data_IF_513441073213
#
_entry.id   IF_513441073213
#
_cell.length_a   1.000
_cell.length_b   1.000
_cell.length_c   1.000
_cell.angle_alpha   90.00
_cell.angle_beta   90.00
_cell.angle_gamma   90.00
#
_symmetry.space_group_name_H-M   'P 1'
#
loop_
_entity.id
_entity.type
_entity.pdbx_description
1 polymer ?
#
# COMPACT_ATOMS: atom_id res chain seq x y z
N UNK A 1 24.09 -18.43 -19.54
CA UNK A 1 23.38 -17.36 -18.49
C UNK A 1 22.55 -17.48 -17.49
N UNK A 2 22.75 -17.16 -16.39
CA UNK A 2 22.94 -18.12 -14.81
C UNK A 2 21.21 -17.69 -14.88
N UNK A 3 20.16 -18.38 -14.84
CA UNK A 3 19.21 -18.07 -14.40
C UNK A 3 18.71 -16.42 -13.48
N UNK A 4 17.51 -15.71 -13.65
CA UNK A 4 17.52 -14.48 -12.68
C UNK A 4 17.24 -14.90 -11.32
N UNK A 5 16.84 -16.69 -11.02
CA UNK A 5 16.53 -17.17 -10.42
C UNK A 5 16.60 -16.60 -8.68
N UNK A 6 15.37 -16.58 -7.82
CA UNK A 6 15.36 -15.73 -6.60
C UNK A 6 16.34 -16.41 -5.63
N UNK A 7 17.17 -15.83 -4.79
CA UNK A 7 18.44 -16.20 -4.20
C UNK A 7 17.94 -16.35 -2.60
N UNK A 8 16.58 -16.20 -2.40
CA UNK A 8 15.82 -16.31 -1.26
C UNK A 8 14.53 -17.10 -0.53
N UNK A 9 14.86 -17.80 0.59
CA UNK A 9 13.39 -18.48 0.52
C UNK A 9 12.99 -18.15 2.24
N UNK A 10 11.62 -17.81 2.36
CA UNK A 10 11.23 -17.30 3.72
C UNK A 10 11.14 -18.56 4.38
N UNK A 11 11.21 -18.29 5.77
CA UNK A 11 10.98 -19.40 7.07
C UNK A 11 9.77 -19.58 6.86
N UNK A 12 9.03 -20.65 7.49
CA UNK A 12 7.43 -21.03 7.82
C UNK A 12 6.86 -20.50 8.44
N UNK A 13 5.59 -20.50 8.85
CA UNK A 13 4.50 -20.39 9.69
C UNK A 13 5.10 -20.50 10.84
N UNK A 14 5.43 -21.38 11.23
CA UNK A 14 5.65 -22.20 12.28
C UNK A 14 7.06 -21.77 13.14
N UNK A 15 7.73 -21.31 12.11
CA UNK A 15 9.43 -21.39 12.45
C UNK A 15 9.22 -20.27 13.75
N UNK A 16 10.26 -20.90 14.76
CA UNK A 16 10.80 -20.37 15.81
C UNK A 16 12.07 -20.15 16.12
N UNK A 17 12.90 -19.32 16.69
CA UNK A 17 14.34 -18.61 17.11
C UNK A 17 14.00 -19.12 18.73
N UNK A 18 15.55 -19.94 18.97
CA UNK A 18 15.36 -19.89 20.57
C UNK A 18 15.82 -18.37 20.65
N UNK A 19 15.62 -17.33 21.53
CA UNK A 19 15.89 -17.00 22.44
C UNK A 19 16.29 -16.55 23.95
N UNK A 20 16.33 -17.20 24.27
CA UNK A 20 16.64 -17.14 26.14
C UNK A 20 16.14 -18.58 26.47
N UNK A 21 16.66 -18.72 27.38
CA UNK A 21 16.31 -19.57 28.98
C UNK A 21 16.02 -19.12 30.05
N UNK A 22 14.88 -20.24 30.56
CA UNK A 22 14.26 -19.63 31.70
C UNK A 22 14.89 -19.92 33.34
N UNK A 23 14.78 -19.68 34.19
CA UNK A 23 15.04 -19.76 35.44
C UNK A 23 15.19 -21.36 35.19
N UNK A 24 13.93 -21.90 35.22
CA UNK A 24 13.54 -23.13 35.37
C UNK A 24 14.46 -24.27 34.24
N UNK A 25 15.24 -23.88 33.67
CA UNK A 25 15.93 -24.60 32.19
C UNK A 25 15.17 -24.45 31.18
N UNK A 26 13.67 -24.02 30.93
CA UNK A 26 13.09 -24.31 29.79
C UNK A 26 14.05 -22.92 29.07
N UNK A 27 14.39 -23.65 27.56
CA UNK A 27 14.17 -22.68 26.48
C UNK A 27 13.14 -22.14 25.91
N UNK A 28 12.81 -20.79 25.98
CA UNK A 28 11.85 -19.94 25.38
C UNK A 28 12.13 -19.13 23.60
N UNK A 29 11.18 -19.46 22.94
CA UNK A 29 11.64 -18.86 21.86
C UNK A 29 10.91 -17.85 21.21
N UNK A 30 10.99 -17.23 19.95
CA UNK A 30 10.41 -15.55 19.56
C UNK A 30 9.77 -16.23 17.85
N UNK A 31 8.87 -15.88 17.55
CA UNK A 31 8.10 -16.07 16.25
C UNK A 31 8.89 -15.69 15.40
N UNK A 32 9.67 -16.79 14.48
CA UNK A 32 10.91 -16.60 13.23
C UNK A 32 9.97 -16.39 12.05
N UNK A 33 8.84 -16.70 11.42
CA UNK A 33 7.96 -16.88 10.29
C UNK A 33 8.95 -15.77 9.61
N UNK A 34 8.55 -15.62 8.01
CA UNK A 34 8.88 -15.49 6.73
C UNK A 34 10.12 -13.87 7.08
N UNK A 35 10.97 -14.95 8.06
CA UNK A 35 12.46 -14.26 7.64
C UNK A 35 12.99 -14.75 6.01
N UNK A 36 13.47 -14.13 5.91
CA UNK A 36 14.35 -14.71 4.42
C UNK A 36 15.56 -15.10 4.48
N UNK A 37 15.82 -16.16 4.34
CA UNK A 37 16.91 -17.00 3.99
C UNK A 37 17.63 -16.86 2.72
N UNK A 38 18.83 -16.27 2.54
CA UNK A 38 19.41 -16.14 1.52
C UNK A 38 20.37 -17.27 1.41
N UNK A 39 20.39 -17.32 -0.08
CA UNK A 39 21.73 -18.61 -0.84
C UNK A 39 22.81 -17.99 -2.17
N UNK A 40 23.73 -18.52 -1.82
CA UNK A 40 24.46 -18.29 -3.40
C UNK A 40 23.90 -18.40 -3.95
N UNK A 41 24.23 -18.45 -5.50
CA UNK A 41 23.52 -18.56 -7.21
C UNK A 41 24.08 -20.35 -7.07
N UNK A 42 24.62 -20.87 -6.29
CA UNK A 42 25.05 -22.33 -6.39
C UNK A 42 24.30 -23.24 -5.23
N UNK A 43 23.22 -22.58 -4.88
CA UNK A 43 22.16 -22.78 -3.57
C UNK A 43 23.06 -22.83 -1.85
N UNK A 44 24.07 -22.89 -1.88
CA UNK A 44 24.64 -22.60 -1.20
C UNK A 44 24.58 -21.80 0.42
N UNK A 45 24.17 -21.94 1.91
CA UNK A 45 23.51 -20.39 2.52
C UNK A 45 24.39 -19.63 1.89
N UNK A 46 24.00 -18.21 2.39
CA UNK A 46 24.91 -17.12 2.47
C UNK A 46 25.46 -16.60 3.76
N UNK A 47 26.37 -16.94 4.41
CA UNK A 47 26.20 -16.90 5.98
C UNK A 47 26.27 -15.70 6.02
N UNK A 48 26.97 -14.88 5.87
CA UNK A 48 27.26 -13.25 6.57
C UNK A 48 25.84 -12.58 5.95
N UNK A 49 24.89 -12.71 4.78
CA UNK A 49 23.88 -12.26 4.64
C UNK A 49 22.76 -12.63 5.48
N UNK A 50 23.12 -14.03 5.70
CA UNK A 50 21.76 -14.85 6.53
C UNK A 50 21.85 -13.81 8.33
N UNK A 51 23.28 -13.91 9.12
CA UNK A 51 23.52 -13.07 9.97
C UNK A 51 23.32 -11.80 10.16
N UNK A 52 23.37 -10.80 8.81
CA UNK A 52 22.81 -9.79 8.66
C UNK A 52 21.51 -9.36 8.54
N UNK A 53 20.28 -10.60 8.38
CA UNK A 53 19.36 -10.55 8.03
C UNK A 53 19.02 -11.08 9.55
N UNK A 54 19.48 -11.79 10.08
CA UNK A 54 19.01 -12.32 11.77
C UNK A 54 19.40 -10.66 12.14
N UNK A 55 20.65 -9.88 12.55
CA UNK A 55 20.82 -8.85 13.19
C UNK A 55 19.62 -7.45 12.83
N UNK A 56 19.31 -7.57 11.80
CA UNK A 56 18.34 -6.50 11.27
C UNK A 56 16.88 -7.03 12.18
N UNK A 57 16.29 -7.94 11.89
CA UNK A 57 15.33 -9.03 12.48
C UNK A 57 15.69 -8.84 13.80
N UNK A 58 16.32 -8.64 14.68
CA UNK A 58 16.50 -8.65 16.43
C UNK A 58 17.00 -6.58 16.75
N UNK A 59 16.63 -5.84 15.46
CA UNK A 59 16.57 -4.59 15.55
C UNK A 59 15.31 -4.13 15.42
N UNK A 60 14.05 -5.58 15.36
CA UNK A 60 12.69 -4.89 14.87
C UNK A 60 12.36 -4.67 13.62
N UNK A 61 12.51 -4.95 12.63
CA UNK A 61 12.69 -5.03 10.96
C UNK A 61 11.27 -5.74 10.51
N UNK A 62 10.55 -5.28 9.83
CA UNK A 62 9.22 -5.97 10.03
C UNK A 62 9.18 -6.99 8.99
N UNK A 63 8.40 -8.11 9.23
CA UNK A 63 8.25 -9.33 8.50
C UNK A 63 7.01 -9.41 8.07
N UNK A 64 5.79 -8.68 8.12
CA UNK A 64 4.88 -8.55 7.90
C UNK A 64 4.44 -8.79 6.13
N UNK A 65 3.34 -9.65 5.84
CA UNK A 65 3.09 -9.83 4.30
C UNK A 65 4.30 -10.47 3.34
N UNK A 66 4.94 -11.53 3.63
CA UNK A 66 5.72 -12.08 2.95
C UNK A 66 7.26 -11.71 3.45
N UNK A 67 7.51 -11.06 4.80
CA UNK A 67 8.87 -10.87 5.38
C UNK A 67 9.33 -9.53 5.02
N UNK A 68 8.41 -8.35 4.34
CA UNK A 68 8.40 -7.13 4.97
C UNK A 68 9.79 -5.85 4.41
N UNK A 69 10.48 -5.60 5.36
CA UNK A 69 11.59 -4.90 5.35
C UNK A 69 12.47 -5.95 5.02
N UNK A 70 12.84 -6.78 5.74
CA UNK A 70 13.48 -8.00 5.57
C UNK A 70 13.84 -8.05 4.19
N UNK A 71 12.88 -8.85 3.44
CA UNK A 71 12.62 -9.53 1.61
C UNK A 71 13.02 -8.37 1.59
N UNK A 72 12.63 -6.77 1.45
CA UNK A 72 13.33 -5.92 0.68
C UNK A 72 15.04 -5.77 0.95
N UNK A 73 14.96 -6.29 1.77
CA UNK A 73 16.72 -6.17 2.21
C UNK A 73 17.10 -7.71 1.33
N UNK A 74 17.12 -8.43 1.59
CA UNK A 74 17.24 -9.70 0.55
C UNK A 74 17.48 -9.52 -0.26
N UNK A 75 16.04 -9.40 -1.34
CA UNK A 75 16.10 -8.91 -2.71
C UNK A 75 17.39 -7.93 -3.18
N UNK A 76 17.68 -6.64 -2.24
CA UNK A 76 18.34 -5.64 -2.60
C UNK A 76 19.93 -6.21 -2.60
N UNK A 77 20.21 -6.99 -1.54
CA UNK A 77 21.47 -7.83 -1.21
C UNK A 77 21.70 -8.53 -2.32
N UNK A 78 20.56 -9.75 -3.11
CA UNK A 78 20.55 -10.42 -4.06
C UNK A 78 21.52 -10.17 -5.29
N UNK A 79 21.33 -8.82 -5.45
CA UNK A 79 22.73 -7.98 -6.26
C UNK A 79 23.67 -7.95 -6.46
N UNK A 80 24.44 -7.57 -5.02
CA UNK A 80 25.74 -7.69 -4.38
C UNK A 80 25.93 -9.45 -4.09
N UNK A 81 25.13 -10.39 -4.02
CA UNK A 81 25.98 -11.61 -4.30
C UNK A 81 26.12 -11.87 -5.07
N UNK A 82 25.21 -11.92 -6.41
CA UNK A 82 25.52 -12.53 -7.52
C UNK A 82 26.64 -11.82 -8.19
N UNK A 83 26.91 -10.37 -7.60
CA UNK A 83 28.34 -9.57 -8.28
C UNK A 83 29.46 -10.09 -7.55
N UNK A 84 29.67 -10.72 -6.36
CA UNK A 84 30.36 -11.38 -5.70
C UNK A 84 30.49 -12.82 -6.59
N UNK A 85 29.83 -13.62 -6.36
CA UNK A 85 29.46 -15.08 -6.89
C UNK A 85 30.11 -15.14 -8.53
N UNK A 86 29.65 -14.03 -8.90
CA UNK A 86 30.01 -14.49 -10.72
C UNK A 86 31.60 -13.97 -10.47
N UNK A 87 32.29 -12.74 -9.82
CA UNK A 87 33.29 -12.58 -10.26
C UNK A 87 34.91 -13.07 -8.86
N UNK A 88 33.73 -14.56 -8.17
CA UNK A 88 34.76 -15.17 -7.24
C UNK A 88 35.64 -14.19 -5.96
N UNK A 89 34.83 -12.89 -5.59
CA UNK A 89 35.11 -12.10 -4.45
C UNK A 89 34.32 -12.62 -3.04
N UNK A 90 35.20 -12.64 -2.15
CA UNK A 90 34.48 -12.96 -0.92
C UNK A 90 34.33 -11.32 -0.36
N UNK A 91 32.77 -11.07 0.53
CA UNK A 91 32.62 -9.69 1.05
C UNK A 91 33.73 -8.79 1.58
N UNK A 92 34.71 -9.04 2.14
CA UNK A 92 35.58 -8.44 3.14
C UNK A 92 37.00 -8.14 2.18
N UNK A 93 36.71 -9.01 0.97
CA UNK A 93 38.09 -8.03 -0.18
C UNK A 93 37.28 -7.15 -0.73
N UNK A 94 36.44 -7.03 -0.86
CA UNK A 94 35.67 -5.99 -1.58
C UNK A 94 36.44 -4.61 -1.73
N UNK A 95 37.02 -3.89 -2.52
CA UNK A 95 37.53 -2.69 -2.20
C UNK A 95 36.52 -1.70 -3.10
N UNK A 96 36.77 -0.18 -2.32
CA UNK A 96 36.39 0.99 -3.64
C UNK A 96 35.84 0.77 -4.67
N UNK A 97 36.88 0.24 -5.62
CA UNK A 97 36.79 -0.03 -6.98
C UNK A 97 35.81 -0.75 -7.38
N UNK A 98 36.06 -2.07 -6.65
CA UNK A 98 34.65 -3.18 -7.25
C UNK A 98 33.08 -2.94 -6.35
N UNK A 99 33.40 -2.03 -5.38
CA UNK A 99 32.22 -1.46 -5.17
C UNK A 99 31.35 -0.44 -6.14
N UNK A 100 32.68 0.26 -6.67
CA UNK A 100 32.16 1.08 -8.02
C UNK A 100 32.04 0.22 -9.29
N UNK A 101 32.69 -0.97 -9.49
CA UNK A 101 32.21 -1.56 -10.45
C UNK A 101 30.85 -1.99 -10.41
N UNK A 102 30.39 -2.38 -9.38
CA UNK A 102 29.04 -2.77 -8.98
C UNK A 102 27.70 -2.07 -8.85
N UNK A 103 28.07 -0.80 -8.51
CA UNK A 103 27.37 0.32 -9.00
C UNK A 103 26.97 0.84 -10.41
N UNK A 104 27.94 0.74 -11.67
CA UNK A 104 28.26 1.16 -12.66
C UNK A 104 27.58 0.19 -13.51
N UNK A 105 27.81 -1.47 -13.18
CA UNK A 105 27.01 -2.47 -13.73
C UNK A 105 25.47 -2.39 -13.42
N UNK A 106 24.84 -1.98 -12.06
CA UNK A 106 23.45 -1.70 -11.92
C UNK A 106 23.14 -0.60 -12.66
N UNK A 107 23.62 0.24 -13.47
CA UNK A 107 23.15 1.96 -13.68
C UNK A 107 23.46 1.18 -15.64
N UNK A 108 24.19 0.14 -15.60
CA UNK A 108 24.43 -0.02 -17.25
C UNK A 108 23.35 -1.53 -17.96
N UNK A 109 22.86 -2.21 -16.81
CA UNK A 109 21.64 -3.11 -16.78
C UNK A 109 20.58 -2.37 -18.32
N UNK A 110 20.45 -2.80 -19.22
CA UNK A 110 19.26 -2.72 -19.78
C UNK A 110 17.65 -3.64 -19.51
N UNK A 111 16.47 -3.23 -19.67
CA UNK A 111 15.79 -4.10 -19.55
C UNK A 111 15.08 -4.90 -20.87
N UNK A 112 15.34 -5.77 -20.57
CA UNK A 112 14.93 -6.75 -21.85
C UNK A 112 13.70 -6.73 -22.28
N UNK A 113 12.84 -6.23 -21.47
CA UNK A 113 11.56 -6.48 -22.09
C UNK A 113 10.89 -4.83 -22.96
N UNK A 114 11.79 -4.02 -22.71
CA UNK A 114 12.19 -2.74 -23.44
C UNK A 114 13.53 -2.30 -23.90
N UNK A 115 13.61 -2.51 -25.15
CA UNK A 115 14.93 -2.08 -25.69
C UNK A 115 15.18 -0.69 -25.50
N UNK A 116 16.29 -0.02 -25.27
CA UNK A 116 16.50 1.11 -25.14
C UNK A 116 16.36 1.54 -23.74
N UNK A 117 15.95 0.94 -22.86
CA UNK A 117 15.41 1.68 -21.43
C UNK A 117 16.55 0.74 -20.90
N UNK A 118 16.78 1.67 -19.77
CA UNK A 118 17.30 1.04 -18.49
C UNK A 118 16.54 0.19 -17.31
N UNK A 119 17.09 -0.70 -17.02
CA UNK A 119 16.59 -1.28 -16.47
C UNK A 119 16.15 -0.82 -14.81
N UNK A 120 16.81 -0.07 -14.58
CA UNK A 120 16.64 -0.02 -12.88
C UNK A 120 17.40 1.68 -13.29
N UNK A 121 15.92 2.60 -12.29
CA UNK A 121 15.99 4.26 -11.90
C UNK A 121 17.43 4.41 -11.13
N UNK A 122 18.15 5.90 -10.89
CA UNK A 122 18.58 6.16 -10.21
C UNK A 122 18.35 6.00 -9.02
N UNK A 123 17.33 6.29 -8.58
CA UNK A 123 16.83 6.26 -7.07
C UNK A 123 16.90 4.66 -6.61
N UNK A 124 16.44 3.82 -7.36
CA UNK A 124 16.15 2.44 -7.00
C UNK A 124 17.90 1.81 -7.06
N UNK A 125 18.92 2.13 -7.61
CA UNK A 125 19.85 2.10 -7.64
C UNK A 125 20.71 2.33 -6.19
N UNK A 126 20.53 3.40 -6.08
CA UNK A 126 20.73 4.35 -4.25
C UNK A 126 20.54 3.45 -3.61
N UNK A 127 19.02 2.90 -3.47
CA UNK A 127 18.59 1.79 -2.74
C UNK A 127 18.97 0.77 -2.37
N UNK A 128 19.88 0.45 -3.39
CA UNK A 128 20.36 -1.06 -3.89
C UNK A 128 21.45 -0.65 -3.09
N UNK A 129 22.55 0.12 -3.69
CA UNK A 129 23.92 0.98 -2.50
C UNK A 129 23.87 0.82 -1.20
N UNK A 130 22.99 1.64 -1.06
CA UNK A 130 23.28 2.21 0.79
C UNK A 130 22.50 1.04 1.12
N UNK A 131 21.62 -0.46 1.04
CA UNK A 131 21.56 -1.14 1.97
C UNK A 131 22.70 -2.12 1.78
N UNK A 132 23.15 -2.28 0.74
CA UNK A 132 24.97 -3.17 0.63
C UNK A 132 25.54 -2.72 1.40
N UNK A 133 26.03 -1.15 1.41
CA UNK A 133 26.89 -0.47 2.12
C UNK A 133 26.20 -0.88 3.66
N UNK A 134 25.28 -0.77 3.84
CA UNK A 134 24.98 -1.54 5.22
C UNK A 134 24.94 -2.56 5.51
N UNK A 135 24.96 -3.64 4.77
CA UNK A 135 25.54 -4.52 4.61
C UNK A 135 26.71 -5.04 5.20
N UNK A 136 27.68 -4.61 4.46
CA UNK A 136 29.17 -4.38 4.07
C UNK A 136 29.88 -4.02 5.32
N UNK A 137 29.02 -3.08 5.77
CA UNK A 137 29.47 -2.43 7.45
C UNK A 137 29.85 -3.41 8.57
N UNK A 138 28.33 -4.28 8.36
CA UNK A 138 27.94 -5.84 9.09
C UNK A 138 29.26 -6.64 9.27
N UNK A 139 29.64 -6.77 7.68
CA UNK A 139 30.62 -7.78 7.70
C UNK A 139 32.08 -7.31 7.96
N UNK A 140 32.33 -6.12 7.33
CA UNK A 140 33.63 -5.71 8.60
C UNK A 140 33.47 -5.44 10.19
N UNK A 141 32.40 -5.68 10.64
CA UNK A 141 32.25 -5.59 12.62
C UNK A 141 32.60 -7.47 12.12
N UNK A 142 32.14 -8.22 11.45
CA UNK A 142 31.98 -9.41 11.88
C UNK A 142 33.21 -10.10 11.73
N UNK A 143 34.26 -9.51 10.66
CA UNK A 143 35.51 -10.21 10.52
C UNK A 143 36.53 -9.26 11.42
N UNK A 144 36.06 -8.46 12.20
CA UNK A 144 36.62 -7.57 12.95
C UNK A 144 37.91 -6.41 12.27
N UNK A 145 37.11 -5.35 11.38
CA UNK A 145 37.19 -4.25 10.52
C UNK A 145 36.45 -3.39 10.76
N UNK A 146 35.83 -2.51 11.97
CA UNK A 146 35.19 -1.77 11.99
C UNK A 146 35.01 -1.20 11.14
N UNK A 147 36.44 -0.11 10.40
CA UNK A 147 36.49 0.86 9.63
C UNK A 147 36.56 0.38 7.76
N UNK A 148 36.09 -0.55 7.70
CA UNK A 148 35.92 -1.73 6.55
C UNK A 148 35.15 -0.55 5.55
N UNK A 149 33.82 -0.40 5.88
CA UNK A 149 33.39 0.45 4.83
C UNK A 149 33.33 2.32 5.55
N UNK A 150 33.98 3.12 5.41
CA UNK A 150 33.83 4.75 6.44
C UNK A 150 34.59 5.67 5.42
N UNK A 151 34.84 6.36 5.74
CA UNK A 151 35.40 7.92 4.60
C UNK A 151 36.82 7.76 4.58
N UNK A 152 37.64 6.92 5.75
CA UNK A 152 38.99 6.04 5.02
C UNK A 152 39.30 4.60 4.88
N UNK A 153 37.84 3.94 4.92
CA UNK A 153 38.30 2.64 4.42
C UNK A 153 38.43 1.91 3.73
N UNK A 154 38.63 0.52 3.26
CA UNK A 154 38.58 0.02 2.22
C UNK A 154 37.55 -0.11 1.03
N UNK A 155 36.34 0.77 1.44
CA UNK A 155 34.94 1.12 0.72
C UNK A 155 35.07 2.54 1.28
N UNK A 156 35.26 3.82 0.68
CA UNK A 156 35.20 4.92 0.92
C UNK A 156 33.45 5.15 0.78
N UNK A 157 32.74 5.51 1.84
CA UNK A 157 31.68 5.76 2.20
C UNK A 157 31.11 6.79 2.94
N UNK A 158 30.43 7.51 3.08
CA UNK A 158 30.13 8.92 3.78
C UNK A 158 28.53 8.62 4.38
N UNK A 159 28.69 8.60 5.86
CA UNK A 159 26.98 9.25 6.07
C UNK A 159 26.66 10.50 5.86
N UNK A 160 26.13 10.67 5.30
CA UNK A 160 24.92 11.87 5.21
C UNK A 160 23.72 12.19 5.90
N UNK A 161 23.42 13.54 6.39
CA UNK A 161 21.82 13.33 7.03
C UNK A 161 21.18 14.58 5.99
N UNK A 162 19.80 13.94 6.54
CA UNK A 162 18.48 14.55 5.86
C UNK A 162 17.87 15.11 7.04
N UNK A 163 17.63 16.33 7.48
CA UNK A 163 17.07 17.08 8.13
C UNK A 163 15.34 16.72 7.76
N UNK A 164 14.35 15.76 8.51
CA UNK A 164 13.08 16.22 8.38
C UNK A 164 12.42 16.73 9.39
N UNK A 165 11.73 17.80 8.78
CA UNK A 165 10.52 18.68 10.05
C UNK A 165 10.01 17.71 10.27
N UNK A 166 9.23 16.95 11.25
CA UNK A 166 7.75 16.43 12.09
C UNK A 166 7.22 16.87 12.99
N UNK A 167 5.87 17.07 12.92
CA UNK A 167 4.99 17.86 14.14
C UNK A 167 6.08 19.48 14.81
N UNK A 168 7.33 20.15 14.04
CA UNK A 168 7.52 20.78 14.98
C UNK A 168 9.36 19.93 15.45
N UNK A 169 9.30 19.14 15.13
CA UNK A 169 10.51 18.35 15.55
C UNK A 169 11.59 17.75 14.56
N UNK A 170 12.97 18.26 14.49
CA UNK A 170 13.92 18.07 13.76
C UNK A 170 13.79 16.72 13.84
N UNK A 171 13.84 15.87 13.23
CA UNK A 171 14.38 14.40 12.31
C UNK A 171 15.53 14.35 12.16
N UNK A 172 16.53 13.95 12.44
CA UNK A 172 17.78 13.92 11.73
C UNK A 172 17.54 12.29 11.13
N UNK A 173 17.56 11.97 9.94
CA UNK A 173 18.05 10.37 9.50
C UNK A 173 19.16 10.65 7.96
N UNK A 174 20.30 9.62 8.92
CA UNK A 174 21.46 9.46 8.32
C UNK A 174 21.32 8.26 6.89
N UNK A 175 22.03 8.60 6.26
CA UNK A 175 21.94 7.64 5.06
C UNK A 175 23.37 7.56 4.07
N UNK A 176 23.69 6.15 3.93
CA UNK A 176 25.23 5.85 3.13
C UNK A 176 25.23 6.95 2.03
N UNK A 177 26.14 7.47 1.40
CA UNK A 177 26.41 7.78 0.31
C UNK A 177 27.74 7.13 -0.07
N UNK A 178 27.96 6.92 -1.34
CA UNK A 178 29.10 6.59 -2.08
C UNK A 178 29.33 7.34 -3.69
N UNK A 179 30.37 7.95 -3.92
CA UNK A 179 30.72 8.51 -4.88
C UNK A 179 30.62 8.01 -6.21
N UNK A 180 29.98 7.17 -6.38
CA UNK A 180 29.75 5.98 -7.55
C UNK A 180 28.42 6.27 -8.02
N UNK A 181 27.32 6.26 -6.51
CA UNK A 181 26.05 6.63 -7.12
C UNK A 181 25.22 7.65 -7.91
N UNK A 182 24.68 6.99 -8.88
CA UNK A 182 24.00 8.22 -9.86
C UNK A 182 23.36 9.73 -9.05
N UNK A 183 23.43 10.84 -10.10
CA UNK A 183 22.88 12.19 -9.73
C UNK A 183 21.09 11.64 -9.49
N UNK A 184 20.72 12.79 -8.67
CA UNK A 184 19.38 12.67 -8.48
C UNK A 184 18.24 13.12 -9.55
N UNK A 185 17.63 12.32 -9.76
CA UNK A 185 16.60 12.16 -11.15
C UNK A 185 15.23 12.98 -10.59
N UNK A 186 14.63 13.73 -11.26
CA UNK A 186 13.47 14.42 -10.80
C UNK A 186 12.59 13.50 -10.61
N UNK A 187 11.49 13.55 -9.32
CA UNK A 187 10.65 12.50 -8.99
C UNK A 187 9.33 12.89 -9.57
N UNK A 188 9.21 11.71 -11.12
CA UNK A 188 7.75 11.94 -11.48
C UNK A 188 6.55 11.80 -10.41
N UNK A 189 6.61 12.35 -10.02
CA UNK A 189 5.08 12.78 -9.33
C UNK A 189 4.09 11.99 -9.73
N UNK A 190 3.46 11.27 -8.92
CA UNK A 190 2.37 9.96 -8.79
C UNK A 190 1.13 11.31 -8.78
N UNK A 191 0.34 11.13 -9.58
CA UNK A 191 -0.97 12.10 -9.89
C UNK A 191 -2.23 11.41 -9.20
N UNK A 192 -3.26 11.74 -8.83
CA UNK A 192 -4.53 11.32 -8.45
C UNK A 192 -5.27 10.31 -9.78
N UNK A 193 -5.93 9.53 -10.00
CA UNK A 193 -6.65 8.59 -10.73
C UNK A 193 -7.37 9.45 -11.02
N UNK A 194 -8.01 9.47 -12.00
CA UNK A 194 -8.89 10.38 -13.01
C UNK A 194 -10.03 9.30 -12.81
N UNK A 195 -11.32 10.31 -12.57
CA UNK A 195 -13.10 9.80 -12.70
C UNK A 195 -13.23 8.80 -13.98
N UNK A 196 -12.67 9.60 -14.77
CA UNK A 196 -12.34 8.74 -16.30
C UNK A 196 -11.80 7.59 -16.50
N UNK A 197 -10.72 7.41 -15.62
CA UNK A 197 -9.84 5.52 -15.80
C UNK A 197 -10.64 5.28 -14.84
N UNK A 198 -11.36 5.72 -13.51
CA UNK A 198 -12.08 5.12 -12.85
C UNK A 198 -13.32 4.08 -13.49
N UNK A 199 -13.86 5.02 -14.42
CA UNK A 199 -15.04 4.88 -15.60
C UNK A 199 -14.76 3.32 -16.03
N UNK A 200 -13.27 3.78 -16.95
CA UNK A 200 -13.16 2.84 -17.93
C UNK A 200 -12.39 1.62 -17.25
N UNK A 201 -12.17 1.63 -15.82
CA UNK A 201 -11.46 0.34 -15.34
C UNK A 201 -13.09 -0.38 -15.08
N UNK A 202 -14.09 0.26 -14.38
CA UNK A 202 -15.22 -0.51 -14.11
C UNK A 202 -15.91 -1.09 -15.63
N UNK A 203 -15.83 -0.06 -16.59
CA UNK A 203 -16.12 -0.60 -18.13
C UNK A 203 -15.89 -2.30 -18.39
N UNK A 204 -14.58 -2.56 -18.00
CA UNK A 204 -13.95 -3.91 -18.77
C UNK A 204 -13.72 -4.53 -17.63
N UNK A 205 -14.63 -4.86 -16.58
CA UNK A 205 -14.68 -5.74 -15.73
C UNK A 205 -15.39 -7.08 -16.04
N UNK A 206 -16.46 -6.97 -16.59
CA UNK A 206 -17.41 -8.27 -17.20
C UNK A 206 -16.17 -8.72 -18.37
N UNK A 207 -15.41 -7.80 -18.92
CA UNK A 207 -14.79 -8.71 -20.71
C UNK A 207 -13.17 -9.45 -20.03
N UNK A 208 -12.93 -9.23 -18.27
CA UNK A 208 -11.66 -9.84 -17.35
C UNK A 208 -12.05 -10.68 -16.65
N UNK A 209 -13.67 -10.83 -16.40
CA UNK A 209 -14.00 -11.88 -15.58
C UNK A 209 -14.92 -13.02 -16.31
N UNK A 210 -14.60 -14.23 -15.40
CA UNK A 210 -15.58 -15.31 -15.85
C UNK A 210 -16.53 -15.69 -15.03
N UNK A 211 -17.07 -14.98 -13.89
CA UNK A 211 -17.73 -15.78 -13.02
C UNK A 211 -18.28 -14.28 -12.47
N UNK A 212 -19.71 -14.22 -12.24
CA UNK A 212 -20.17 -13.41 -11.33
C UNK A 212 -19.67 -12.81 -10.09
N UNK A 213 -19.32 -13.77 -9.40
CA UNK A 213 -18.60 -13.53 -7.78
C UNK A 213 -17.40 -12.86 -8.33
N UNK A 214 -16.55 -13.20 -9.33
CA UNK A 214 -14.88 -12.38 -9.79
C UNK A 214 -15.66 -10.76 -10.29
N UNK A 215 -16.25 -10.68 -10.88
CA UNK A 215 -17.22 -9.29 -11.51
C UNK A 215 -17.46 -8.01 -10.25
N UNK A 216 -18.35 -8.67 -8.97
CA UNK A 216 -18.99 -8.43 -8.01
C UNK A 216 -17.80 -8.10 -7.31
N UNK A 217 -16.42 -9.07 -7.39
CA UNK A 217 -15.28 -8.83 -6.02
C UNK A 217 -14.31 -7.75 -6.97
N UNK A 218 -14.04 -7.35 -8.20
CA UNK A 218 -13.39 -6.52 -8.45
C UNK A 218 -14.20 -5.21 -8.46
N UNK A 219 -15.54 -5.10 -8.98
CA UNK A 219 -16.10 -3.98 -8.36
C UNK A 219 -16.10 -3.26 -6.99
N UNK A 220 -16.38 -4.05 -6.06
CA UNK A 220 -15.97 -4.08 -4.82
C UNK A 220 -14.36 -3.77 -4.33
N UNK A 221 -13.45 -4.26 -5.02
CA UNK A 221 -12.31 -3.82 -4.78
C UNK A 221 -12.07 -2.13 -5.06
N UNK A 222 -12.12 -1.66 -6.29
CA UNK A 222 -12.59 -0.40 -7.15
C UNK A 222 -13.38 0.19 -6.23
N UNK A 223 -14.04 -0.40 -5.49
CA UNK A 223 -14.86 0.98 -4.61
C UNK A 223 -14.59 1.21 -3.52
N UNK A 224 -14.16 -0.31 -2.44
CA UNK A 224 -13.38 0.33 -1.46
C UNK A 224 -11.71 0.98 -1.32
N UNK A 225 -11.16 1.07 -2.58
CA UNK A 225 -10.09 1.85 -2.79
C UNK A 225 -10.71 3.06 -2.74
N UNK A 226 -11.73 3.49 -3.89
CA UNK A 226 -12.19 4.45 -3.87
C UNK A 226 -12.60 5.53 -3.11
N UNK A 227 -13.48 5.12 -1.85
CA UNK A 227 -14.07 5.66 -0.70
C UNK A 227 -13.50 5.34 0.25
N UNK A 228 -12.45 4.40 0.80
CA UNK A 228 -11.43 4.47 1.65
C UNK A 228 -10.18 5.23 1.58
N UNK A 229 -9.62 5.21 0.69
CA UNK A 229 -8.26 5.70 0.61
C UNK A 229 -7.14 4.60 0.87
N UNK A 230 -7.34 3.40 1.21
CA UNK A 230 -6.73 2.81 2.07
C UNK A 230 -5.73 2.00 1.05
N UNK A 231 -4.30 1.58 1.88
CA UNK A 231 -3.65 1.13 1.39
C UNK A 231 -4.21 -0.52 0.53
N UNK A 232 -3.44 -0.96 -0.15
CA UNK A 232 -3.98 -2.23 -0.57
C UNK A 232 -4.11 -3.42 0.73
N UNK A 233 -2.83 -3.52 1.16
CA UNK A 233 -2.95 -4.35 2.51
C UNK A 233 -3.97 -3.61 3.71
N UNK A 234 -4.21 -2.71 3.39
CA UNK A 234 -5.56 -2.25 4.51
C UNK A 234 -6.82 -2.55 4.17
N UNK A 235 -7.12 -2.55 2.37
CA UNK A 235 -8.21 -2.86 1.69
C UNK A 235 -8.15 -4.69 1.97
N UNK A 236 -7.23 -5.57 1.64
CA UNK A 236 -7.37 -6.58 2.19
C UNK A 236 -7.74 -7.15 3.61
N UNK A 237 -7.57 -6.43 4.77
CA UNK A 237 -7.29 -6.70 6.33
C UNK A 237 -8.99 -6.35 6.29
N UNK A 238 -10.02 -5.98 5.87
CA UNK A 238 -11.43 -5.68 6.14
C UNK A 238 -12.04 -6.75 6.32
N UNK A 239 -13.22 -6.72 7.27
CA UNK A 239 -13.66 -7.98 7.86
C UNK A 239 -14.98 -7.28 7.44
N UNK A 240 -16.15 -8.72 7.29
CA UNK A 240 -17.20 -8.43 7.35
C UNK A 240 -18.32 -7.50 8.31
N UNK A 241 -17.31 -8.53 9.57
CA UNK A 241 -17.98 -7.74 10.61
C UNK A 241 -17.58 -5.84 10.93
N UNK A 242 -16.74 -5.91 10.47
CA UNK A 242 -16.44 -4.08 9.96
C UNK A 242 -17.73 -3.30 9.16
N UNK A 243 -18.45 -4.13 8.26
CA UNK A 243 -19.29 -3.25 7.49
C UNK A 243 -21.06 -3.70 8.59
N UNK A 244 -20.77 -5.06 9.12
CA UNK A 244 -21.99 -4.74 9.68
C UNK A 244 -22.06 -3.63 10.75
N UNK A 245 -20.97 -3.91 11.53
CA UNK A 245 -20.70 -2.87 12.28
C UNK A 245 -20.83 -1.13 12.24
N UNK A 246 -20.46 -1.24 10.80
CA UNK A 246 -20.71 0.31 9.95
C UNK A 246 -22.69 -0.02 9.76
N UNK A 247 -23.01 -0.59 9.22
CA UNK A 247 -23.81 -0.83 8.99
C UNK A 247 -25.65 -0.75 10.45
N UNK A 248 -25.05 -0.52 11.16
CA UNK A 248 -25.92 -0.55 12.41
C UNK A 248 -25.62 0.54 13.44
N UNK A 249 -24.53 1.98 12.17
CA UNK A 249 -24.40 3.44 12.96
C UNK A 249 -25.99 3.90 13.06
N UNK A 250 -26.74 4.46 13.03
CA UNK A 250 -27.70 5.14 13.05
C UNK A 250 -27.29 6.51 12.01
N UNK A 251 -26.46 7.17 12.74
CA UNK A 251 -25.77 8.11 12.42
C UNK A 251 -24.08 8.35 12.04
N UNK A 252 -23.80 9.06 11.43
CA UNK A 252 -22.34 9.12 11.31
C UNK A 252 -21.73 8.32 10.65
N UNK A 253 -22.17 6.60 10.08
CA UNK A 253 -21.32 5.39 9.70
C UNK A 253 -19.90 5.49 9.49
N UNK A 254 -19.48 5.00 10.45
CA UNK A 254 -17.83 4.83 9.76
C UNK A 254 -17.31 3.09 9.78
N UNK A 255 -16.43 3.38 8.95
CA UNK A 255 -15.77 1.49 8.51
C UNK A 255 -14.75 1.83 9.20
N UNK A 256 -14.20 1.00 10.16
CA UNK A 256 -12.96 0.20 10.72
C UNK A 256 -12.05 -0.17 9.54
N UNK A 257 -11.03 0.31 9.84
CA UNK A 257 -9.74 0.31 8.56
C UNK A 257 -8.60 0.02 9.49
N UNK A 258 -7.36 -1.15 9.38
CA UNK A 258 -6.40 -1.74 9.99
C UNK A 258 -5.10 -0.08 9.49
N UNK A 259 -4.63 0.27 10.27
CA UNK A 259 -3.05 0.84 9.73
C UNK A 259 -2.19 0.40 9.56
N UNK A 260 -1.49 0.13 8.50
CA UNK A 260 -0.48 -0.27 8.52
C UNK A 260 0.87 -0.18 8.52
N UNK A 261 1.08 1.77 8.80
CA UNK A 261 2.27 1.87 9.03
C UNK A 261 2.59 2.86 10.25
N UNK A 262 1.80 2.02 11.47
CA UNK A 262 2.14 2.57 12.48
C UNK A 262 2.91 1.97 13.47
N UNK A 263 4.14 2.59 14.64
CA UNK A 263 4.91 1.73 15.32
C UNK A 263 4.34 1.26 15.75
N UNK A 264 5.17 0.13 16.63
CA UNK A 264 5.36 -0.77 18.17
C UNK A 264 4.04 -1.82 17.78
N UNK A 265 3.74 -2.68 16.82
CA UNK A 265 3.16 -3.96 16.71
C UNK A 265 1.31 -3.98 17.24
N UNK A 266 1.27 -2.99 17.94
CA UNK A 266 -0.21 -2.33 18.48
C UNK A 266 -1.28 -2.25 17.21
N UNK A 267 -1.92 -2.42 16.71
CA UNK A 267 -2.99 -2.39 15.61
C UNK A 267 -4.13 -1.62 16.16
N UNK A 268 -3.31 -0.43 15.50
CA UNK A 268 -3.76 0.77 15.56
C UNK A 268 -4.71 0.77 14.56
N UNK A 269 -6.00 0.93 14.54
CA UNK A 269 -7.45 0.95 13.13
C UNK A 269 -7.22 2.86 13.58
N UNK A 270 -8.31 2.95 11.83
CA UNK A 270 -8.81 4.12 12.17
C UNK A 270 -10.30 4.13 11.54
N UNK A 271 -10.90 5.08 11.53
CA UNK A 271 -12.70 5.06 11.59
C UNK A 271 -12.60 6.27 10.32
N UNK A 272 -13.32 5.91 9.24
CA UNK A 272 -13.45 6.53 8.13
C UNK A 272 -15.01 6.58 8.29
N UNK A 273 -15.62 7.73 7.51
CA UNK A 273 -16.71 8.15 7.52
C UNK A 273 -16.98 7.13 5.93
N UNK A 274 -18.18 6.64 5.80
CA UNK A 274 -18.80 5.67 5.01
C UNK A 274 -20.02 6.07 4.42
N UNK A 275 -20.66 6.32 3.14
CA UNK A 275 -21.97 6.32 2.60
C UNK A 275 -22.79 4.91 3.16
N UNK A 276 -24.09 5.20 3.72
CA UNK A 276 -24.68 4.08 4.22
C UNK A 276 -25.01 3.26 2.37
N UNK A 277 -25.50 4.66 1.28
CA UNK A 277 -25.62 3.76 0.53
C UNK A 277 -23.89 2.62 -0.15
N UNK A 278 -23.17 3.08 0.19
CA UNK A 278 -22.10 2.00 -0.32
C UNK A 278 -21.88 0.95 0.93
N UNK A 279 -22.10 0.87 2.20
CA UNK A 279 -22.58 -0.26 3.17
C UNK A 279 -23.43 -0.98 2.52
N UNK A 280 -24.35 -0.68 2.16
CA UNK A 280 -25.94 -1.25 1.41
C UNK A 280 -24.98 -2.31 0.59
N UNK A 281 -24.28 -1.09 -0.66
CA UNK A 281 -23.75 -2.33 -1.56
C UNK A 281 -22.85 -3.14 -0.72
N UNK A 282 -22.02 -2.87 -0.12
CA UNK A 282 -20.75 -4.11 0.65
C UNK A 282 -21.52 -5.53 1.36
N UNK A 283 -22.99 -5.32 2.17
CA UNK A 283 -23.74 -6.07 2.43
C UNK A 283 -24.21 -7.06 1.52
N UNK A 284 -25.09 -6.31 0.68
CA UNK A 284 -25.36 -7.17 -0.51
C UNK A 284 -24.30 -8.00 -1.32
N UNK A 285 -22.73 -7.74 -1.18
CA UNK A 285 -22.12 -8.89 -1.61
C UNK A 285 -21.91 -9.13 -0.98
N UNK A 286 -21.50 -9.28 0.21
CA UNK A 286 -21.07 -10.40 1.03
C UNK A 286 -22.52 -11.21 0.98
N UNK A 287 -23.71 -11.35 1.79
CA UNK A 287 -25.21 -11.71 1.26
C UNK A 287 -25.16 -12.45 0.23
N UNK A 288 -25.23 -11.70 -0.91
CA UNK A 288 -25.29 -12.55 -2.23
C UNK A 288 -24.33 -13.25 -2.84
N UNK A 289 -23.20 -12.86 -2.94
CA UNK A 289 -21.83 -13.60 -3.35
C UNK A 289 -21.02 -13.96 -2.54
N UNK A 290 -20.50 -13.60 -2.10
CA UNK A 290 -19.36 -14.09 -0.91
C UNK A 290 -19.86 -15.47 -0.28
N UNK A 291 -20.94 -15.58 0.55
CA UNK A 291 -21.73 -16.62 0.91
C UNK A 291 -21.91 -17.65 -0.02
N UNK A 292 -21.91 -17.27 -0.98
CA UNK A 292 -22.16 -18.68 -1.41
C UNK A 292 -20.93 -19.23 -1.90
N UNK A 293 -19.51 -18.35 -2.43
CA UNK A 293 -18.42 -18.58 -2.16
C UNK A 293 -18.07 -19.48 -1.01
N UNK A 294 -17.98 -19.19 0.45
CA UNK A 294 -17.92 -19.86 1.86
C UNK A 294 -18.56 -20.95 1.75
N UNK A 295 -19.94 -21.15 1.78
CA UNK A 295 -20.74 -22.56 1.34
C UNK A 295 -20.32 -23.24 1.11
N UNK A 296 -19.82 -23.11 -0.40
CA UNK A 296 -18.92 -24.16 -1.38
C UNK A 296 -17.24 -24.32 -1.06
N UNK A 297 -16.97 -23.67 -0.21
CA UNK A 297 -15.49 -23.59 0.06
C UNK A 297 -15.17 -24.15 1.21
N UNK A 298 -15.39 -23.20 2.27
CA UNK A 298 -14.51 -23.76 3.83
C UNK A 298 -15.84 -24.12 4.47
N UNK A 299 -17.13 -23.52 4.62
CA UNK A 299 -18.05 -23.45 4.97
C UNK A 299 -18.27 -22.54 5.95
N UNK A 300 -19.19 -22.25 7.03
CA UNK A 300 -19.53 -20.73 7.43
C UNK A 300 -18.70 -20.99 8.67
N UNK A 301 -18.16 -22.17 8.89
CA UNK A 301 -18.16 -22.62 10.65
C UNK A 301 -15.67 -22.13 10.83
N UNK A 302 -16.15 -22.30 9.38
CA UNK A 302 -14.22 -21.84 9.14
C UNK A 302 -14.23 -20.53 7.97
N UNK A 303 -15.01 -19.97 8.28
CA UNK A 303 -14.89 -18.27 7.78
C UNK A 303 -14.14 -17.67 8.42
N UNK A 304 -12.97 -16.99 8.46
CA UNK A 304 -12.09 -16.20 8.85
C UNK A 304 -12.52 -14.37 8.71
N UNK A 305 -13.63 -14.47 8.25
CA UNK A 305 -14.28 -13.08 8.50
C UNK A 305 -14.05 -12.41 7.21
N UNK A 306 -12.76 -12.28 6.45
CA UNK A 306 -12.60 -11.53 5.73
C UNK A 306 -13.42 -11.14 4.46
N UNK A 307 -13.66 -9.78 4.26
CA UNK A 307 -14.40 -9.26 2.75
C UNK A 307 -13.89 -9.97 1.57
N UNK A 308 -12.52 -9.42 1.05
CA UNK A 308 -11.95 -10.24 0.07
C UNK A 308 -11.92 -11.76 -0.03
N UNK A 309 -12.11 -12.62 -0.88
CA UNK A 309 -11.86 -13.61 -0.66
C UNK A 309 -11.35 -14.58 -1.77
N UNK A 310 -10.52 -15.66 -2.09
CA UNK A 310 -10.46 -16.05 -3.14
C UNK A 310 -11.51 -17.24 -3.51
N UNK A 311 -12.19 -17.18 -4.83
CA UNK A 311 -13.30 -17.99 -5.07
C UNK A 311 -12.69 -19.45 -5.40
N UNK A 312 -11.74 -19.60 -5.68
CA UNK A 312 -11.51 -21.08 -5.77
C UNK A 312 -10.98 -22.10 -4.01
N UNK A 313 -10.95 -20.81 -3.00
CA UNK A 313 -10.28 -21.46 -1.96
C UNK A 313 -11.18 -21.06 -0.88
N UNK A 314 -12.28 -19.75 -0.95
CA UNK A 314 -12.88 -19.05 0.32
C UNK A 314 -11.98 -18.41 1.50
N UNK A 315 -10.74 -18.90 0.80
CA UNK A 315 -9.42 -17.84 2.13
C UNK A 315 -9.45 -16.20 1.58
N UNK A 316 -8.49 -15.69 2.16
CA UNK A 316 -8.35 -14.36 2.42
C UNK A 316 -7.65 -14.35 0.81
N UNK A 317 -7.91 -13.04 0.15
CA UNK A 317 -7.57 -12.55 -1.17
C UNK A 317 -5.73 -12.17 -1.02
N UNK A 318 -4.87 -13.13 -1.42
CA UNK A 318 -3.58 -12.84 -1.08
C UNK A 318 -3.24 -11.09 -1.84
N UNK A 319 -2.60 -10.09 -1.05
CA UNK A 319 -2.41 -8.68 -1.40
C UNK A 319 -1.51 -8.53 -2.79
N UNK A 320 -0.94 -9.49 -3.06
CA UNK A 320 -0.42 -9.52 -4.51
C UNK A 320 -1.36 -9.58 -5.49
N UNK A 321 -2.22 -10.65 -5.17
CA UNK A 321 -3.69 -10.80 -6.46
C UNK A 321 -4.18 -9.26 -6.67
N UNK A 322 -4.41 -8.72 -5.26
CA UNK A 322 -5.55 -7.48 -5.50
C UNK A 322 -4.56 -6.16 -6.30
N UNK A 323 -3.13 -6.53 -6.21
CA UNK A 323 -2.47 -5.71 -7.46
C UNK A 323 -2.44 -5.99 -8.79
N UNK A 324 -2.45 -7.48 -8.40
CA UNK A 324 -2.67 -7.87 -10.05
C UNK A 324 -4.14 -8.07 -10.60
N UNK A 325 -4.75 -7.85 -9.25
CA UNK A 325 -5.94 -7.52 -10.73
C UNK A 325 -6.56 -5.95 -10.94
N UNK A 326 -5.93 -4.81 -10.19
CA UNK A 326 -5.53 -3.59 -10.54
C UNK A 326 -5.34 -3.50 -11.99
N UNK A 327 -3.65 -4.51 -12.31
CA UNK A 327 -2.92 -4.27 -13.50
C UNK A 327 -3.61 -5.11 -14.55
N UNK A 328 -4.52 -5.98 -14.03
CA UNK A 328 -5.45 -6.51 -15.18
C UNK A 328 -6.62 -5.61 -15.67
N UNK A 329 -7.09 -4.59 -14.89
CA UNK A 329 -8.20 -4.19 -15.37
C UNK A 329 -8.01 -3.09 -16.24
N UNK A 330 -6.48 -2.76 -15.75
CA UNK A 330 -5.54 -1.53 -16.54
C UNK A 330 -5.18 -1.63 -17.87
N UNK A 331 -4.99 -2.88 -17.61
CA UNK A 331 -4.30 -3.56 -19.41
C UNK A 331 -5.68 -3.61 -20.06
N UNK A 332 -6.29 -4.12 -19.74
CA UNK A 332 -7.76 -4.58 -20.65
C UNK A 332 -8.69 -2.90 -20.54
N UNK A 333 -8.35 -2.22 -19.68
CA UNK A 333 -8.91 -0.76 -20.16
C UNK A 333 -7.57 0.36 -21.06
N UNK A 334 -6.80 -0.20 -21.20
CA UNK A 334 -5.31 0.41 -22.23
C UNK A 334 -5.00 1.58 -21.87
N UNK A 335 -5.08 1.56 -20.27
CA UNK A 335 -4.49 2.85 -19.88
C UNK A 335 -3.44 2.84 -19.76
N UNK A 336 -2.66 3.70 -20.49
CA UNK A 336 -0.99 3.92 -20.09
C UNK A 336 -0.79 4.85 -18.79
N UNK A 337 -1.08 5.27 -18.33
CA UNK A 337 -1.20 6.12 -16.81
C UNK A 337 -1.09 4.85 -15.63
N UNK A 338 -0.22 5.19 -15.05
CA UNK A 338 0.03 4.25 -13.83
C UNK A 338 -1.52 4.02 -13.12
N UNK A 339 -1.64 3.29 -13.35
CA UNK A 339 -3.13 2.63 -12.16
C UNK A 339 -2.62 1.49 -11.09
N UNK A 340 -2.81 1.82 -9.83
CA UNK A 340 -2.57 1.25 -8.55
C UNK A 340 -3.18 1.80 -7.44
N UNK A 341 -3.66 1.34 -6.60
CA UNK A 341 -3.90 1.74 -5.04
C UNK A 341 -3.58 2.66 -4.21
N UNK A 342 -2.33 3.28 -4.74
CA UNK A 342 -1.88 4.44 -4.33
C UNK A 342 -2.33 5.60 -4.87
N UNK A 343 -2.75 5.56 -6.25
CA UNK A 343 -3.26 6.56 -7.41
C UNK A 343 -4.81 6.88 -6.63
N UNK A 344 -5.68 6.18 -6.10
CA UNK A 344 -7.33 6.06 -5.24
C UNK A 344 -6.48 6.82 -4.14
N UNK A 345 -5.60 6.18 -3.35
CA UNK A 345 -5.46 7.32 -2.18
C UNK A 345 -4.86 8.53 -2.72
N UNK A 346 -4.39 8.99 -3.88
CA UNK A 346 -4.12 10.49 -3.46
C UNK A 346 -5.70 10.96 -4.24
N UNK A 347 -6.09 10.64 -4.87
CA UNK A 347 -7.53 10.80 -5.56
C UNK A 347 -8.31 11.13 -3.71
N UNK A 348 -8.38 10.17 -2.88
CA UNK A 348 -8.80 10.58 -1.81
C UNK A 348 -8.44 11.37 -0.92
N UNK A 349 -7.29 11.18 -0.61
CA UNK A 349 -7.06 12.46 -0.02
C UNK A 349 -7.37 14.33 -0.77
N UNK A 350 -6.68 14.38 -1.68
CA UNK A 350 -7.54 15.30 -2.94
C UNK A 350 -8.85 15.91 -2.81
N UNK A 351 -9.54 15.05 -2.50
CA UNK A 351 -11.16 15.09 -2.26
C UNK A 351 -11.54 15.35 -0.99
N UNK A 352 -10.40 14.64 0.13
CA UNK A 352 -10.96 15.44 1.65
C UNK A 352 -10.71 16.75 1.80
N UNK A 353 -9.53 16.91 0.86
CA UNK A 353 -9.23 18.33 1.00
C UNK A 353 -10.08 19.63 0.13
N UNK A 354 -10.21 19.08 -0.85
CA UNK A 354 -11.73 19.66 -1.04
C UNK A 354 -12.24 20.32 -0.59
N UNK A 355 -13.44 18.84 -0.13
CA UNK A 355 -14.40 19.41 1.09
C UNK A 355 -14.04 20.03 2.06
N UNK A 356 -12.96 20.31 3.07
CA UNK A 356 -12.75 20.79 3.94
C UNK A 356 -12.20 21.37 3.29
N UNK A 357 -11.60 22.28 2.52
CA UNK A 357 -11.40 23.73 1.92
C UNK A 357 -13.20 24.46 1.87
N UNK A 358 -14.19 24.05 1.06
CA UNK A 358 -14.97 24.22 0.43
C UNK A 358 -15.98 24.04 1.78
N UNK A 359 -16.05 23.47 2.88
CA UNK A 359 -16.32 22.92 4.10
C UNK A 359 -15.95 24.75 4.89
N UNK A 360 -15.21 25.00 5.24
CA UNK A 360 -14.71 26.02 6.51
C UNK A 360 -14.49 27.49 5.22
N UNK A 361 -14.46 27.62 3.96
CA UNK A 361 -14.28 28.28 3.00
C UNK A 361 -13.10 29.01 2.55
N UNK A 362 -11.85 28.52 3.20
CA UNK A 362 -10.75 28.53 2.91
C UNK A 362 -10.46 29.38 1.92
N UNK A 363 -9.88 30.60 1.58
CA UNK A 363 -9.88 31.30 0.20
C UNK A 363 -8.61 30.84 -0.62
N UNK A 364 -7.29 30.93 0.06
CA UNK A 364 -6.32 30.40 -0.40
C UNK A 364 -5.40 28.93 0.47
N UNK A 365 -4.66 28.88 -0.38
CA UNK A 365 -3.42 27.46 0.50
C UNK A 365 -2.75 27.71 1.36
N UNK A 366 -2.25 29.29 1.68
CA UNK A 366 -1.81 29.37 3.09
C UNK A 366 -2.38 29.75 4.67
N UNK A 367 -3.88 29.87 3.89
CA UNK A 367 -5.04 29.77 5.20
C UNK A 367 -5.06 28.61 5.35
N UNK A 368 -5.66 27.62 4.45
CA UNK A 368 -5.60 26.24 4.88
C UNK A 368 -4.27 25.75 5.12
N UNK A 369 -3.29 25.71 4.89
CA UNK A 369 -2.15 25.44 5.21
C UNK A 369 -1.69 26.01 7.43
N UNK A 370 -1.76 27.20 7.41
CA UNK A 370 -1.97 27.66 9.09
C UNK A 370 -3.21 26.87 9.82
N UNK A 371 -4.49 27.17 9.11
CA UNK A 371 -5.12 26.06 9.81
C UNK A 371 -4.96 24.55 10.02
N UNK A 372 -4.33 23.55 9.21
CA UNK A 372 -3.82 21.93 8.89
C UNK A 372 -3.15 22.40 10.65
N UNK A 373 -2.00 23.79 10.37
CA UNK A 373 -0.69 23.38 11.41
C UNK A 373 -1.64 23.50 12.80
N UNK A 374 -2.14 24.81 12.80
CA UNK A 374 -2.33 25.26 14.68
C UNK A 374 -3.69 24.60 14.75
N UNK A 375 -4.85 24.12 14.23
CA UNK A 375 -6.17 23.49 14.11
C UNK A 375 -5.93 22.18 14.97
N UNK A 376 -5.89 21.95 16.37
CA UNK A 376 -5.92 20.62 16.76
C UNK A 376 -6.91 19.50 16.05
N UNK A 377 -8.52 19.89 15.89
CA UNK A 377 -9.23 19.04 15.68
C UNK A 377 -9.13 18.85 14.32
N UNK A 378 -8.91 19.60 13.05
CA UNK A 378 -8.55 19.49 11.96
C UNK A 378 -7.36 18.65 11.49
N UNK A 379 -6.45 18.64 11.63
CA UNK A 379 -4.97 18.06 11.97
C UNK A 379 -5.31 16.75 12.72
N UNK A 380 -5.97 16.35 13.75
CA UNK A 380 -6.53 14.83 14.28
C UNK A 380 -7.48 14.27 13.31
N UNK A 381 -8.28 15.54 12.42
CA UNK A 381 -9.01 14.25 11.60
C UNK A 381 -8.76 13.85 10.57
N UNK A 382 -7.81 15.13 9.82
CA UNK A 382 -7.07 14.62 9.48
C UNK A 382 -6.03 13.64 8.83
N UNK A 383 -5.39 12.82 9.79
CA UNK A 383 -4.41 11.92 10.32
C UNK A 383 -5.31 10.99 10.72
N UNK A 384 -6.27 11.04 11.01
CA UNK A 384 -7.36 9.58 11.48
C UNK A 384 -7.10 9.36 9.68
N UNK A 385 -8.15 10.26 9.20
CA UNK A 385 -8.64 9.68 7.88
C UNK A 385 -8.22 9.31 6.76
N UNK A 386 -6.81 9.48 6.89
CA UNK A 386 -5.42 9.64 5.82
C UNK A 386 -4.65 8.20 6.32
N UNK A 387 -4.50 8.79 7.78
CA UNK A 387 -3.28 7.52 8.24
C UNK A 387 -1.82 7.84 7.82
N UNK A 388 -1.98 9.31 8.02
CA UNK A 388 -0.41 9.62 7.94
C UNK A 388 -0.15 10.48 8.92
N UNK A 389 1.59 9.99 9.73
CA UNK A 389 1.88 11.12 11.02
C UNK A 389 2.28 12.00 10.60
N UNK A 390 2.41 12.63 9.23
CA UNK A 390 3.03 13.79 9.25
C UNK A 390 2.35 14.70 8.34
N UNK A 391 1.90 15.91 8.34
CA UNK A 391 1.59 16.68 7.67
C UNK A 391 2.32 17.12 6.68
N UNK A 392 3.52 17.34 6.47
CA UNK A 392 4.29 17.63 5.30
C UNK A 392 4.45 16.63 4.02
N UNK A 393 3.74 15.24 4.54
CA UNK A 393 3.35 14.37 3.51
C UNK A 393 2.14 14.73 2.97
N UNK A 394 1.36 15.29 3.36
CA UNK A 394 -0.14 15.63 2.74
C UNK A 394 -0.21 17.15 1.90
N UNK A 395 1.12 17.96 1.74
CA UNK A 395 1.60 18.85 1.36
C UNK A 395 1.03 19.15 -0.61
N UNK A 396 1.44 18.12 -1.04
CA UNK A 396 1.57 17.84 -2.49
C UNK A 396 -0.20 17.67 -2.71
N UNK A 397 -0.69 17.64 -2.08
CA UNK A 397 -2.66 17.53 -2.01
C UNK A 397 -3.39 18.82 -2.01
N UNK A 398 -2.82 19.72 -1.06
CA UNK A 398 -3.39 20.98 -1.18
C UNK A 398 -3.58 21.80 -2.34
N UNK A 399 -2.59 21.83 -2.84
CA UNK A 399 -2.10 22.54 -4.23
C UNK A 399 -3.57 21.84 -5.55
N UNK A 400 -3.16 20.54 -5.42
CA UNK A 400 -4.49 19.89 -6.34
C UNK A 400 -5.75 19.93 -5.95
N UNK A 401 -6.32 20.36 -4.70
CA UNK A 401 -7.36 20.11 -4.18
C UNK A 401 -8.04 21.94 -4.58
N UNK A 402 -7.01 22.79 -4.37
CA UNK A 402 -7.52 24.40 -4.54
C UNK A 402 -7.29 24.39 -6.24
N UNK A 403 -6.73 23.89 -7.33
CA UNK A 403 -6.99 23.97 -8.62
C UNK A 403 -8.57 23.13 -8.53
N UNK A 404 -8.85 22.29 -7.86
CA UNK A 404 -9.99 21.39 -8.15
C UNK A 404 -11.09 22.37 -7.69
N UNK A 405 -10.87 23.01 -6.61
CA UNK A 405 -11.86 23.92 -5.92
C UNK A 405 -12.39 25.11 -7.09
N UNK A 406 -11.41 25.66 -7.49
CA UNK A 406 -11.35 26.90 -8.76
C UNK A 406 -12.02 26.41 -9.97
N UNK A 407 -12.30 24.89 -10.26
CA UNK A 407 -12.81 25.02 -11.39
C UNK A 407 -14.26 24.30 -11.24
N UNK A 408 -14.37 24.20 -9.93
CA UNK A 408 -15.81 23.68 -9.77
C UNK A 408 -16.82 24.71 -8.35
N UNK A 409 -17.02 26.02 -9.32
CA UNK A 409 -17.53 26.90 -8.19
C UNK A 409 -18.67 26.31 -7.01
N UNK A 410 -18.73 27.32 -5.90
CA UNK A 410 -19.57 26.89 -4.52
C UNK A 410 -20.44 26.10 -4.67
N UNK A 411 -20.88 25.11 -4.06
CA UNK A 411 -22.40 25.42 -2.91
C UNK A 411 -21.98 23.71 -2.42
N UNK A 412 -22.09 23.93 -1.12
CA UNK A 412 -21.96 23.05 0.19
C UNK A 412 -22.43 21.86 0.14
N UNK A 413 -24.09 22.23 -0.02
CA UNK A 413 -25.23 21.32 -0.22
C UNK A 413 -25.44 20.19 -1.10
N UNK A 414 -24.41 21.09 -2.27
CA UNK A 414 -24.39 20.36 -3.75
C UNK A 414 -23.84 19.23 -3.17
N UNK A 415 -22.58 19.20 -2.51
CA UNK A 415 -21.62 18.00 -2.74
C UNK A 415 -21.75 16.94 -1.47
N UNK A 416 -22.49 17.21 -0.48
CA UNK A 416 -22.83 15.23 0.28
C UNK A 416 -23.67 15.33 -1.00
N UNK A 417 -24.88 15.94 -1.09
CA UNK A 417 -25.85 15.25 -2.68
C UNK A 417 -24.77 14.95 -3.56
N UNK A 418 -23.74 15.12 -3.82
CA UNK A 418 -22.77 14.84 -5.23
C UNK A 418 -22.35 13.55 -4.43
N UNK A 419 -21.76 13.41 -3.55
CA UNK A 419 -20.97 12.26 -3.23
C UNK A 419 -21.83 10.83 -3.31
N UNK A 420 -23.03 11.46 -2.99
CA UNK A 420 -24.25 10.36 -2.65
C UNK A 420 -24.96 10.02 -4.12
N UNK A 421 -25.11 11.24 -5.03
CA UNK A 421 -25.63 10.80 -6.24
C UNK A 421 -23.83 9.98 -6.78
N UNK A 422 -23.07 10.33 -6.69
CA UNK A 422 -21.35 10.10 -7.59
C UNK A 422 -21.42 8.28 -6.99
N UNK A 423 -21.80 8.39 -5.46
CA UNK A 423 -22.80 6.86 -5.11
C UNK A 423 -23.56 6.30 -5.78
N UNK A 424 -24.52 6.80 -5.89
CA UNK A 424 -25.56 6.36 -6.71
C UNK A 424 -25.52 5.66 -8.23
N UNK A 425 -24.61 6.90 -8.71
CA UNK A 425 -24.05 6.72 -9.89
C UNK A 425 -23.48 5.98 -10.28
N UNK A 426 -22.50 5.19 -9.33
CA UNK A 426 -21.87 4.27 -9.51
C UNK A 426 -21.92 2.70 -9.42
N UNK A 427 -23.23 2.56 -8.37
CA UNK A 427 -23.96 2.13 -7.50
C UNK A 427 -24.89 1.65 -9.42
N UNK A 428 -25.41 1.98 -9.69
CA UNK A 428 -26.21 2.49 -11.15
C UNK A 428 -25.34 1.78 -12.03
N UNK A 429 -23.90 2.05 -12.35
CA UNK A 429 -23.11 1.46 -13.78
C UNK A 429 -23.15 0.32 -13.08
N UNK A 430 -22.97 -0.18 -12.27
CA UNK A 430 -22.51 -1.69 -11.90
C UNK A 430 -24.14 -2.64 -11.92
N UNK A 431 -25.30 -1.82 -11.72
CA UNK A 431 -26.97 -2.86 -12.03
C UNK A 431 -27.06 -2.59 -13.29
N UNK A 432 -26.62 -0.88 -14.10
CA UNK A 432 -26.46 -1.63 -15.73
C UNK A 432 -25.75 -2.56 -16.43
N UNK A 433 -24.30 -2.61 -15.74
CA UNK A 433 -23.59 -3.58 -16.19
C UNK A 433 -24.11 -5.18 -16.03
N UNK A 434 -24.91 -5.24 -14.95
CA UNK A 434 -25.34 -6.80 -14.59
C UNK A 434 -26.56 -6.87 -15.29
N UNK A 435 -27.35 -5.96 -15.98
CA UNK A 435 -28.79 -6.15 -16.87
C UNK A 435 -27.63 -6.60 -17.84
N UNK A 436 -26.85 -5.59 -18.36
CA UNK A 436 -26.93 -6.52 -19.87
C UNK A 436 -25.86 -7.67 -19.60
N UNK A 437 -25.63 -8.08 -19.05
CA UNK A 437 -25.11 -9.42 -18.48
C UNK A 437 -26.22 -10.24 -17.97
N UNK A 438 -27.08 -10.38 -18.20
CA UNK A 438 -28.91 -11.19 -18.33
C UNK A 438 -29.12 -11.62 -16.56
N UNK A 439 -28.78 -11.43 -16.03
CA UNK A 439 -29.32 -10.91 -14.66
C UNK A 439 -30.85 -10.52 -14.58
N UNK A 440 -31.72 -11.36 -13.89
CA UNK A 440 -33.50 -10.94 -13.99
C UNK A 440 -33.46 -9.46 -13.34
N UNK A 441 -34.21 -9.15 -14.63
CA UNK A 441 -34.58 -7.48 -14.45
C UNK A 441 -35.33 -7.67 -12.67
N UNK A 442 -36.47 -8.13 -12.46
CA UNK A 442 -36.90 -8.20 -11.63
C UNK A 442 -36.01 -8.45 -10.06
N UNK A 443 -34.75 -9.06 -10.35
CA UNK A 443 -33.62 -8.59 -8.96
C UNK A 443 -32.91 -7.57 -8.83
N UNK A 444 -32.49 -6.77 -9.77
CA UNK A 444 -32.10 -5.37 -10.60
C UNK A 444 -33.17 -4.69 -9.74
N UNK A 445 -34.75 -4.43 -10.21
CA UNK A 445 -35.20 -3.11 -10.08
C UNK A 445 -35.19 -3.77 -8.32
N UNK A 446 -35.56 -4.21 -7.62
CA UNK A 446 -35.87 -4.60 -6.27
C UNK A 446 -34.50 -3.95 -5.51
N UNK A 447 -32.84 -4.21 -6.06
CA UNK A 447 -31.40 -3.95 -5.96
C UNK A 447 -32.02 -2.17 -5.97
N UNK A 448 -32.07 -2.01 -7.13
CA UNK A 448 -32.08 -0.07 -7.50
C UNK A 448 -32.99 0.19 -6.31
N UNK A 449 -34.49 -0.04 -6.42
CA UNK A 449 -35.00 0.44 -5.56
C UNK A 449 -34.34 0.65 -3.99
N UNK A 450 -33.42 -0.30 -3.09
CA UNK A 450 -32.91 -0.12 -2.29
C UNK A 450 -31.87 0.88 -2.50
N UNK A 451 -31.41 0.83 -3.06
CA UNK A 451 -30.20 2.64 -3.15
C UNK A 451 -30.94 3.43 -3.63
N UNK A 452 -32.10 3.51 -4.28
CA UNK A 452 -32.39 4.58 -4.43
C UNK A 452 -33.54 5.32 -2.75
N UNK A 453 -33.79 4.21 -2.62
CA UNK A 453 -34.62 4.59 -1.22
C UNK A 453 -33.41 4.88 -0.39
N UNK A 454 -32.47 4.59 0.30
CA UNK A 454 -31.26 4.75 0.93
C UNK A 454 -30.67 6.39 0.61
N UNK A 455 -30.53 6.49 -0.54
CA UNK A 455 -30.04 7.52 -0.84
C UNK A 455 -30.72 8.42 -0.94
N UNK A 456 -31.78 8.36 -0.90
CA UNK A 456 -33.23 9.27 -0.69
C UNK A 456 -33.10 9.98 0.48
N UNK A 457 -32.91 8.77 1.49
CA UNK A 457 -33.02 8.77 3.14
C UNK A 457 -31.48 9.61 4.06
N UNK A 458 -30.86 9.52 3.00
CA UNK A 458 -28.97 10.19 2.89
C UNK A 458 -29.18 11.80 2.59
N UNK A 459 -30.26 11.77 1.71
CA UNK A 459 -30.20 13.08 0.93
C UNK A 459 -31.12 13.63 1.46
N UNK A 460 -32.32 13.50 2.41
CA UNK A 460 -33.45 13.91 3.58
C UNK A 460 -32.32 14.20 4.94
N UNK A 461 -32.20 13.41 5.18
CA UNK A 461 -30.94 13.85 6.31
C UNK A 461 -30.04 14.65 6.25
N UNK A 462 -29.45 14.90 5.27
CA UNK A 462 -28.31 15.73 4.89
C UNK A 462 -29.09 17.60 4.74
N UNK A 463 -30.28 17.65 4.35
CA UNK A 463 -30.93 18.93 4.52
C UNK A 463 -31.31 18.98 5.35
N UNK A 464 -31.68 18.78 6.57
CA UNK A 464 -32.07 18.85 7.81
C UNK A 464 -31.23 19.30 8.83
N UNK A 465 -30.03 18.24 9.06
CA UNK A 465 -28.29 18.84 9.59
C UNK A 465 -28.02 20.79 9.27
N UNK A 466 -28.51 21.20 8.18
CA UNK A 466 -27.97 22.89 8.10
C UNK A 466 -29.33 23.75 8.95
N UNK A 467 -30.21 23.70 9.30
CA UNK A 467 -30.72 24.34 10.17
C UNK A 467 -31.33 24.12 11.73
N UNK A 468 -30.10 24.08 12.62
CA UNK A 468 -29.82 23.79 13.87
C UNK A 468 -28.30 24.97 14.64
#
# INVERSE_FOLDING_TARGET
>A
MLNDEKLYHLTSSVFRLPYGIEQDGHAFSIKADNIPLLCWPDGRPCTEANLYLLHCFERGLSRKEGGGTLTQYAKLLSHLIRFCFNNNYSFIDLTDSNFSLFIRVLQGEMDPRKPGQKRRRAGHVKSIGRTCLGFLGYVGELYLEPSFVGPMGTIRAETKEIKLVNQGKQIVRTYWHHHSFPHSEPQVRRLPISSENIAKLIDVIPEVSTTTYQRRRRFILLRLLEITGARRIEVGGIRVEDIYNARRMQQGAVLKVFTAKRSKGRGEYRYLPIAKSDIELLVNFVEKFRRRVINKTVGIDNDLGYLLISESSGKKLATETLTNELLLLAKAAKIDEQVCAHMFRHRFITKLFVTLIEQHKYENEDDFRRALLDGETLKRKVQEYTGHTSISSLEPYIHLAFEEVARFGNILDLLKARRIVESLQSNLKDVFLELTQGMSPVELSILLSDYLNVALEELSNASTAGKS
#
